data_IF_650481386786
#
_entry.id   IF_650481386786
#
_cell.length_a   1.000
_cell.length_b   1.000
_cell.length_c   1.000
_cell.angle_alpha   90.00
_cell.angle_beta   90.00
_cell.angle_gamma   90.00
#
_symmetry.space_group_name_H-M   'P 1'
#
loop_
_entity.id
_entity.type
_entity.pdbx_description
1 polymer ?
#
# COMPACT_ATOMS: atom_id res chain seq x y z
N UNK A 1 -17.79 -18.42 13.40
CA UNK A 1 -17.23 -16.86 14.49
C UNK A 1 -17.60 -15.78 14.05
N UNK A 2 -18.02 -14.81 13.97
CA UNK A 2 -17.85 -13.15 13.43
C UNK A 2 -16.40 -12.36 13.27
N UNK A 3 -15.83 -11.94 12.84
CA UNK A 3 -14.56 -11.30 12.73
C UNK A 3 -14.41 -10.65 11.86
N UNK A 4 -13.50 -9.40 11.81
CA UNK A 4 -13.41 -8.22 11.12
C UNK A 4 -12.36 -9.38 9.92
N UNK A 5 -12.48 -9.07 8.40
CA UNK A 5 -11.87 -9.73 7.78
C UNK A 5 -11.23 -9.07 6.70
N UNK A 6 -9.91 -9.35 6.20
CA UNK A 6 -9.41 -8.26 5.04
C UNK A 6 -8.78 -9.31 4.25
N UNK A 7 -8.57 -8.97 3.36
CA UNK A 7 -8.31 -9.68 1.57
C UNK A 7 -7.60 -9.07 1.18
N UNK A 8 -5.79 -8.93 1.26
CA UNK A 8 -5.25 -8.34 0.13
C UNK A 8 -4.41 -8.80 -0.65
N UNK A 9 -3.97 -8.02 -2.24
CA UNK A 9 -3.52 -8.80 -3.25
C UNK A 9 -1.92 -8.13 -4.03
N UNK A 10 -1.53 -8.96 -3.62
CA UNK A 10 -0.41 -7.57 -4.25
C UNK A 10 -0.76 -7.65 -5.84
N UNK A 11 -0.36 -6.20 -6.13
CA UNK A 11 -0.70 -5.11 -7.03
C UNK A 11 0.30 -5.67 -8.35
N UNK A 12 -0.37 -6.19 -9.28
CA UNK A 12 0.59 -6.57 -10.61
C UNK A 12 0.96 -7.90 -10.52
N UNK A 13 1.12 -8.64 -9.71
CA UNK A 13 1.44 -10.01 -9.22
C UNK A 13 1.21 -10.99 -10.65
N UNK A 14 0.76 -11.01 -11.21
CA UNK A 14 -0.14 -11.84 -12.29
C UNK A 14 1.07 -11.74 -13.28
N UNK A 15 1.23 -10.05 -13.70
CA UNK A 15 1.80 -9.27 -14.99
C UNK A 15 3.87 -9.89 -14.47
N UNK A 16 4.13 -9.55 -13.26
CA UNK A 16 5.05 -10.38 -13.11
C UNK A 16 5.54 -11.67 -12.90
N UNK A 17 4.58 -12.65 -12.87
CA UNK A 17 5.05 -13.66 -12.94
C UNK A 17 5.29 -14.14 -14.36
N UNK A 18 3.80 -13.42 -15.16
CA UNK A 18 4.27 -13.25 -16.62
C UNK A 18 5.76 -13.24 -17.44
N UNK A 19 6.09 -11.96 -16.93
CA UNK A 19 7.16 -11.22 -17.90
C UNK A 19 8.66 -11.20 -17.03
N UNK A 20 8.40 -11.35 -15.78
CA UNK A 20 9.48 -11.47 -14.72
C UNK A 20 9.20 -12.41 -13.73
N UNK A 21 9.93 -13.37 -13.52
CA UNK A 21 9.52 -14.54 -12.45
C UNK A 21 10.42 -13.81 -10.91
N UNK A 22 11.45 -14.06 -11.33
CA UNK A 22 12.52 -13.25 -10.36
C UNK A 22 11.81 -11.97 -9.63
N UNK A 23 11.09 -11.49 -10.58
CA UNK A 23 10.40 -10.14 -9.92
C UNK A 23 9.16 -10.36 -8.83
N UNK A 24 8.61 -11.69 -9.36
CA UNK A 24 7.47 -12.07 -8.73
C UNK A 24 7.99 -13.00 -7.16
N UNK A 25 9.25 -13.44 -7.42
CA UNK A 25 9.76 -14.71 -6.02
C UNK A 25 10.11 -13.93 -5.43
N UNK A 26 10.73 -12.47 -5.79
CA UNK A 26 11.18 -11.13 -4.99
C UNK A 26 10.35 -10.41 -4.33
N UNK A 27 8.93 -10.38 -4.75
CA UNK A 27 7.91 -9.54 -3.74
C UNK A 27 6.96 -10.53 -2.95
N UNK A 28 7.23 -12.13 -3.09
CA UNK A 28 6.90 -13.06 -1.88
C UNK A 28 8.01 -12.83 -1.35
N UNK A 29 9.14 -13.00 -1.51
CA UNK A 29 10.06 -12.98 -0.53
C UNK A 29 10.68 -11.94 0.75
N UNK A 30 10.39 -10.70 0.13
CA UNK A 30 10.17 -9.53 0.77
C UNK A 30 9.06 -9.17 1.96
N UNK A 31 7.50 -9.68 1.30
CA UNK A 31 6.33 -9.58 2.42
C UNK A 31 7.19 -11.52 3.26
N UNK A 32 7.42 -12.26 3.04
CA UNK A 32 7.65 -13.36 4.28
C UNK A 32 8.76 -12.91 4.83
N UNK A 33 9.99 -12.02 4.90
CA UNK A 33 10.63 -11.01 5.11
C UNK A 33 10.18 -10.69 6.22
N UNK A 34 9.76 -9.59 6.12
CA UNK A 34 8.89 -8.72 6.88
C UNK A 34 7.78 -9.69 7.78
N UNK A 35 7.06 -10.41 7.39
CA UNK A 35 6.96 -10.99 8.95
C UNK A 35 7.42 -12.18 9.83
N UNK A 36 8.54 -12.48 9.45
CA UNK A 36 9.76 -13.13 9.82
C UNK A 36 10.57 -12.07 10.88
N UNK A 37 10.97 -11.06 10.11
CA UNK A 37 11.29 -10.08 10.86
C UNK A 37 10.99 -9.53 12.24
N UNK A 38 9.43 -9.62 12.41
CA UNK A 38 8.56 -8.95 13.66
C UNK A 38 8.31 -10.07 14.02
N UNK A 39 8.66 -11.58 13.83
CA UNK A 39 8.38 -12.68 15.00
C UNK A 39 9.30 -12.59 15.47
N UNK A 40 10.75 -12.43 15.18
CA UNK A 40 12.31 -13.26 15.68
C UNK A 40 13.21 -12.11 16.43
N UNK A 41 12.45 -10.69 16.75
CA UNK A 41 13.52 -9.32 16.88
C UNK A 41 13.04 -9.44 18.63
N UNK A 42 13.69 -10.66 19.28
CA UNK A 42 14.48 -10.44 20.84
C UNK A 42 15.79 -9.46 20.94
N UNK A 43 16.25 -9.17 19.70
CA UNK A 43 17.70 -8.75 19.47
C UNK A 43 17.67 -7.16 19.27
N UNK A 44 17.00 -6.82 18.53
CA UNK A 44 17.03 -4.89 18.00
C UNK A 44 16.06 -4.65 19.68
N UNK A 45 16.56 -4.57 20.53
CA UNK A 45 16.48 -3.70 21.83
C UNK A 45 16.35 -1.85 21.68
N UNK A 46 16.43 -1.71 20.43
CA UNK A 46 16.32 0.03 20.42
C UNK A 46 15.79 0.48 19.48
N UNK A 47 15.17 1.08 19.36
CA UNK A 47 13.94 2.15 18.55
C UNK A 47 13.02 1.37 17.46
N UNK A 48 12.72 0.54 17.49
CA UNK A 48 11.60 -0.50 16.49
C UNK A 48 10.99 -1.65 16.96
N UNK A 49 9.84 -1.43 18.60
CA UNK A 49 9.52 -2.18 18.66
C UNK A 49 8.77 -2.82 17.58
N UNK A 50 9.38 -4.73 17.50
CA UNK A 50 8.73 -5.27 16.81
C UNK A 50 7.39 -6.36 16.98
N UNK A 51 6.73 -5.89 17.67
CA UNK A 51 5.60 -6.09 18.21
C UNK A 51 4.26 -6.20 17.19
N UNK A 52 4.55 -5.66 16.48
CA UNK A 52 3.46 -5.27 15.39
C UNK A 52 2.66 -6.01 14.89
N UNK A 53 2.62 -6.73 13.94
CA UNK A 53 1.78 -7.90 13.26
C UNK A 53 1.14 -8.95 14.65
N UNK A 54 1.44 -9.35 15.60
CA UNK A 54 1.50 -9.99 16.76
C UNK A 54 0.22 -9.48 17.73
N UNK A 55 -0.35 -8.36 17.31
CA UNK A 55 -1.31 -8.22 18.75
C UNK A 55 -2.67 -7.49 17.41
N UNK A 56 -2.46 -6.93 16.78
CA UNK A 56 -3.95 -6.63 15.51
C UNK A 56 -4.84 -7.78 15.13
N UNK A 57 -3.69 -8.96 14.94
CA UNK A 57 -4.43 -9.87 13.76
C UNK A 57 -4.62 -11.24 14.98
N UNK A 58 -5.85 -11.66 14.61
CA UNK A 58 -6.15 -12.95 15.40
C UNK A 58 -5.65 -14.21 14.49
N UNK A 59 -6.36 -13.86 13.00
CA UNK A 59 -5.26 -14.96 11.95
C UNK A 59 -4.56 -14.01 11.14
N UNK A 60 -3.22 -14.29 10.16
CA UNK A 60 -2.62 -13.86 9.33
C UNK A 60 -2.28 -15.06 8.68
N UNK A 61 -2.06 -15.10 7.25
CA UNK A 61 -1.99 -16.00 6.34
C UNK A 61 -1.42 -15.42 4.78
N UNK A 62 -0.43 -15.59 5.02
CA UNK A 62 0.11 -14.82 3.48
C UNK A 62 0.04 -16.72 2.28
N UNK A 63 -0.98 -16.23 1.25
CA UNK A 63 -1.18 -18.07 0.57
C UNK A 63 -0.46 -17.18 -1.11
N UNK A 64 0.32 -17.71 -1.47
CA UNK A 64 0.85 -16.89 -3.35
C UNK A 64 1.21 -15.17 -2.68
N UNK A 65 0.49 -14.72 -3.27
CA UNK A 65 0.48 -13.06 -3.84
C UNK A 65 -0.86 -12.47 -3.16
N UNK A 66 -1.29 -13.28 -2.44
CA UNK A 66 -2.69 -12.56 -1.59
C UNK A 66 -2.23 -12.70 0.01
N UNK A 67 -2.63 -11.78 1.21
CA UNK A 67 -2.67 -12.08 2.71
C UNK A 67 -4.18 -12.29 2.82
N UNK A 68 -4.38 -13.07 3.78
CA UNK A 68 -5.51 -13.09 4.43
C UNK A 68 -5.11 -12.65 5.80
N UNK A 69 -5.76 -11.89 6.51
CA UNK A 69 -5.86 -11.40 7.84
C UNK A 69 -7.49 -11.39 8.47
N UNK A 70 -7.29 -12.07 9.77
CA UNK A 70 -8.62 -11.83 10.59
C UNK A 70 -8.51 -10.92 11.90
N UNK A 71 -9.16 -10.30 12.56
CA UNK A 71 -9.58 -9.47 13.80
C UNK A 71 -10.55 -9.72 14.54
N UNK A 72 -10.41 -9.56 15.69
CA UNK A 72 -11.51 -9.20 16.48
C UNK A 72 -12.13 -7.67 16.76
N UNK A 73 -11.03 -7.09 16.79
CA UNK A 73 -10.43 -5.58 17.50
C UNK A 73 -10.35 -4.99 16.27
N UNK A 74 -11.65 -3.91 15.74
CA UNK A 74 -11.18 -3.05 14.52
C UNK A 74 -10.72 -2.03 14.68
N UNK A 75 -10.06 -1.84 15.89
CA UNK A 75 -9.40 -0.34 16.47
C UNK A 75 -7.67 -0.88 16.45
N UNK A 76 -7.67 -1.96 16.78
CA UNK A 76 -6.29 -2.53 16.73
C UNK A 76 -5.55 -2.69 15.40
N UNK A 77 -6.77 -3.84 14.64
CA UNK A 77 -6.56 -3.77 13.23
C UNK A 77 -5.75 -2.90 12.30
N UNK A 78 -7.03 -2.14 12.14
CA UNK A 78 -6.81 -0.94 11.32
C UNK A 78 -5.44 -0.06 11.27
N UNK A 79 -4.47 0.23 12.61
CA UNK A 79 -3.06 0.61 12.50
C UNK A 79 -2.35 -0.16 12.32
N UNK A 80 -2.92 -1.46 12.62
CA UNK A 80 -1.75 -2.26 12.19
C UNK A 80 -2.08 -2.80 11.00
N UNK A 81 -2.76 -2.87 9.97
CA UNK A 81 -2.89 -2.71 8.53
C UNK A 81 -2.30 -1.85 8.13
N UNK A 82 -2.33 -0.33 8.45
CA UNK A 82 -1.61 1.00 7.92
C UNK A 82 0.14 0.87 7.81
N UNK A 83 0.80 0.11 9.02
CA UNK A 83 1.66 0.29 8.89
C UNK A 83 2.48 -1.39 8.51
N UNK A 84 2.06 -2.30 8.30
CA UNK A 84 2.14 -3.52 7.31
C UNK A 84 1.98 -2.88 5.82
N UNK A 85 0.83 -2.14 5.27
CA UNK A 85 1.00 -1.85 4.11
C UNK A 85 2.46 -0.34 3.94
N UNK A 86 2.87 0.29 5.03
CA UNK A 86 3.86 0.80 4.96
C UNK A 86 4.79 0.72 4.76
N UNK A 87 5.19 -0.50 5.91
CA UNK A 87 6.70 -1.80 5.87
C UNK A 87 6.96 -2.44 4.61
N UNK A 88 5.97 -2.44 3.71
CA UNK A 88 5.68 -3.59 2.58
C UNK A 88 5.81 -2.18 1.35
N UNK A 89 5.82 -0.96 1.55
CA UNK A 89 6.43 -0.04 0.54
C UNK A 89 7.55 0.63 0.96
N UNK A 90 7.85 0.71 2.03
CA UNK A 90 9.22 0.98 2.82
C UNK A 90 10.78 0.05 2.38
N UNK A 91 10.21 -0.83 1.64
CA UNK A 91 11.14 -2.45 1.44
C UNK A 91 11.35 -1.33 0.29
N UNK A 92 10.51 -1.38 -0.78
CA UNK A 92 10.41 -0.32 -2.34
C UNK A 92 11.11 0.18 -2.11
N UNK A 93 11.06 1.87 -1.13
CA UNK A 93 11.27 3.14 -1.82
C UNK A 93 12.88 3.03 -0.72
N UNK A 94 13.20 2.31 0.25
CA UNK A 94 14.30 2.60 0.94
C UNK A 94 15.74 1.57 0.21
N UNK A 95 15.04 0.68 -0.30
CA UNK A 95 16.30 0.31 -1.49
C UNK A 95 16.42 1.17 -2.39
N UNK A 96 15.30 1.62 -3.24
CA UNK A 96 15.88 2.84 -3.79
C UNK A 96 16.20 3.96 -3.70
N UNK A 97 17.67 4.24 -3.81
CA UNK A 97 18.29 5.82 -3.10
C UNK A 97 17.24 6.85 -4.01
N UNK A 98 16.49 6.94 -4.10
CA UNK A 98 15.82 7.82 -4.63
C UNK A 98 16.16 9.11 -3.46
N UNK A 99 16.55 9.19 -2.36
CA UNK A 99 16.49 10.42 -1.77
C UNK A 99 18.04 10.87 -2.17
N UNK A 100 19.33 10.40 -2.71
CA UNK A 100 20.12 11.35 -2.93
C UNK A 100 20.40 11.60 -4.42
N UNK A 101 19.60 11.04 -5.17
CA UNK A 101 19.73 11.37 -6.94
C UNK A 101 18.46 12.54 -7.08
N UNK A 102 17.78 12.89 -6.12
CA UNK A 102 16.90 13.57 -6.51
C UNK A 102 17.38 15.01 -6.79
N UNK A 103 18.87 15.65 -7.25
CA UNK A 103 19.10 17.20 -7.01
C UNK A 103 19.95 17.44 -8.08
N UNK A 104 20.59 16.10 -8.93
CA UNK A 104 21.64 16.13 -9.75
C UNK A 104 21.75 15.64 -11.15
N UNK A 105 20.97 16.43 -11.87
CA UNK A 105 21.41 16.76 -13.80
C UNK A 105 21.92 15.26 -14.52
N UNK A 106 20.85 13.83 -14.18
CA UNK A 106 21.37 12.40 -14.74
C UNK A 106 19.86 12.10 -15.28
N UNK A 107 19.44 12.07 -17.08
CA UNK A 107 19.51 10.85 -17.67
C UNK A 107 18.43 10.01 -16.89
N UNK A 108 16.86 10.33 -17.44
CA UNK A 108 15.81 9.14 -16.72
C UNK A 108 16.17 7.61 -16.88
N UNK A 109 16.72 7.67 -15.71
CA UNK A 109 16.85 5.91 -15.39
C UNK A 109 15.77 5.60 -14.88
N UNK A 110 15.04 4.29 -15.49
CA UNK A 110 13.81 3.95 -14.84
C UNK A 110 13.53 3.98 -13.32
N UNK A 111 13.26 4.15 -12.53
CA UNK A 111 12.49 3.95 -11.18
C UNK A 111 12.84 2.22 -10.75
N UNK A 112 12.29 2.03 -11.82
CA UNK A 112 12.42 0.05 -11.43
C UNK A 112 14.00 -0.29 -11.50
N UNK A 113 15.17 0.72 -12.23
CA UNK A 113 16.45 -0.28 -12.23
C UNK A 113 17.27 0.59 -11.43
N UNK A 114 18.07 -0.50 -10.56
CA UNK A 114 19.11 0.38 -9.77
C UNK A 114 20.75 -0.22 -10.26
N UNK A 115 21.37 0.50 -9.98
CA UNK A 115 22.97 0.16 -10.54
C UNK A 115 23.31 0.14 -8.92
N UNK A 116 24.11 -1.62 -8.75
CA UNK A 116 24.53 -1.54 -7.60
C UNK A 116 25.85 -1.90 -8.36
N UNK A 117 26.88 -0.98 -7.45
CA UNK A 117 28.63 -1.82 -7.90
C UNK A 117 28.81 -2.42 -6.60
N UNK A 118 29.31 -3.87 -7.38
CA UNK A 118 29.69 -4.84 -6.59
C UNK A 118 30.88 -5.00 -6.07
N UNK A 119 31.65 -5.33 -4.60
CA UNK A 119 32.79 -5.35 -3.85
C UNK A 119 33.64 -5.56 -5.31
N UNK A 120 33.75 -6.32 -6.47
CA UNK A 120 34.69 -6.40 -6.99
C UNK A 120 34.52 -4.77 -8.15
N UNK A 121 33.81 -3.94 -7.87
CA UNK A 121 33.50 -2.87 -8.88
C UNK A 121 32.90 -3.05 -9.80
N UNK A 122 32.24 -4.40 -10.14
CA UNK A 122 31.09 -4.26 -11.54
C UNK A 122 30.04 -3.70 -10.93
N UNK A 123 29.22 -3.12 -12.10
CA UNK A 123 27.81 -2.72 -11.71
C UNK A 123 26.94 -3.49 -12.37
N UNK A 124 26.03 -4.25 -11.15
CA UNK A 124 25.19 -4.69 -11.70
C UNK A 124 23.71 -3.98 -11.50
N UNK A 125 22.90 -3.94 -12.89
CA UNK A 125 21.46 -3.29 -12.90
C UNK A 125 20.50 -4.07 -11.98
N UNK A 126 20.05 -3.89 -11.03
CA UNK A 126 18.95 -4.70 -10.32
C UNK A 126 17.96 -4.10 -10.40
N UNK A 127 16.68 -5.07 -10.44
CA UNK A 127 15.24 -4.38 -10.77
C UNK A 127 14.48 -4.09 -9.54
N UNK A 128 13.79 -2.97 -8.96
CA UNK A 128 12.79 -2.93 -7.45
C UNK A 128 11.38 -2.40 -8.23
N UNK A 129 10.55 -3.40 -7.28
CA UNK A 129 8.98 -3.47 -7.85
C UNK A 129 8.57 -3.10 -6.36
N UNK A 130 7.49 -2.12 -6.61
CA UNK A 130 7.51 -1.29 -5.66
C UNK A 130 5.81 -2.62 -5.02
N UNK A 131 6.06 -2.86 -3.76
CA UNK A 131 5.27 -4.26 -3.17
C UNK A 131 4.42 -2.96 -2.30
N UNK A 132 3.24 -3.12 -3.62
CA UNK A 132 2.00 -2.56 -3.34
C UNK A 132 0.91 -3.50 -3.06
N UNK A 133 -0.13 -3.20 -1.90
CA UNK A 133 -1.00 -3.78 -1.88
C UNK A 133 -2.43 -3.26 -2.36
N UNK A 134 -3.82 -3.80 -2.67
CA UNK A 134 -5.16 -3.98 -2.83
C UNK A 134 -5.87 -4.89 -2.11
N UNK A 135 -7.33 -4.07 -1.76
CA UNK A 135 -8.18 -5.53 -0.63
C UNK A 135 -9.37 -5.10 -0.48
N UNK A 136 -9.83 -5.67 -0.18
CA UNK A 136 -11.32 -5.87 0.09
C UNK A 136 -11.52 -6.17 2.04
N UNK A 137 -12.55 -5.19 2.79
CA UNK A 137 -12.63 -5.78 3.92
C UNK A 137 -13.87 -6.20 4.26
N UNK A 138 -14.22 -7.08 5.20
CA UNK A 138 -15.70 -7.67 5.30
C UNK A 138 -15.95 -7.87 6.88
N UNK A 139 -17.38 -7.54 7.75
CA UNK A 139 -17.06 -8.33 8.87
C UNK A 139 -18.17 -9.66 8.71
N UNK A 140 -17.90 -10.23 9.05
CA UNK A 140 -18.47 -11.38 8.41
C UNK A 140 -18.09 -12.85 9.51
N UNK A 141 -18.49 -14.25 8.99
CA UNK A 141 -18.50 -15.45 9.72
C UNK A 141 -16.86 -15.18 8.63
N UNK A 142 -15.96 -15.31 10.13
CA UNK A 142 -14.48 -16.54 9.45
C UNK A 142 -13.93 -17.02 10.56
N UNK A 143 -13.43 -18.69 10.01
CA UNK A 143 -13.40 -19.26 10.87
C UNK A 143 -11.53 -20.23 10.22
N UNK A 144 -10.91 -20.64 10.63
CA UNK A 144 -9.55 -21.36 10.31
C UNK A 144 -9.38 -22.75 10.85
N UNK A 145 -9.54 -23.84 10.21
CA UNK A 145 -8.99 -25.08 10.13
C UNK A 145 -8.06 -25.57 9.66
N UNK A 146 -7.05 -26.51 10.82
CA UNK A 146 -5.92 -27.25 10.47
C UNK A 146 -6.20 -28.16 9.47
N UNK A 147 -5.50 -28.38 8.04
CA UNK A 147 -5.59 -28.98 7.13
C UNK A 147 -4.06 -30.01 6.93
N UNK A 148 -4.22 -31.23 6.66
CA UNK A 148 -2.78 -31.90 6.05
C UNK A 148 -2.96 -31.52 4.45
N UNK A 149 -1.45 -31.06 4.42
CA UNK A 149 -0.72 -30.77 3.11
C UNK A 149 0.29 -31.74 2.52
N UNK A 150 0.68 -32.02 1.26
CA UNK A 150 1.73 -32.62 1.00
C UNK A 150 2.83 -31.87 0.60
N UNK A 151 4.20 -31.40 1.18
CA UNK A 151 5.01 -30.76 0.33
C UNK A 151 6.47 -31.49 0.30
N UNK A 152 7.00 -31.74 -0.72
CA UNK A 152 7.98 -32.23 -1.07
C UNK A 152 8.02 -33.67 -0.40
N UNK A 153 7.09 -33.93 -1.20
CA UNK A 153 6.62 -35.71 -0.46
C UNK A 153 6.29 -35.92 1.28
N UNK A 154 6.39 -34.36 1.98
CA UNK A 154 6.26 -34.83 3.12
C UNK A 154 5.31 -34.04 3.72
N UNK A 155 4.08 -34.87 4.48
CA UNK A 155 3.01 -34.50 5.45
C UNK A 155 3.16 -33.70 6.36
N UNK A 156 2.71 -31.97 6.01
CA UNK A 156 2.74 -31.07 6.54
C UNK A 156 1.13 -30.55 7.44
N UNK A 157 0.78 -29.82 8.36
CA UNK A 157 -0.39 -29.20 9.06
C UNK A 157 0.08 -28.05 8.69
N UNK A 158 -0.94 -27.50 8.00
CA UNK A 158 -1.41 -26.15 7.47
C UNK A 158 -2.66 -25.40 8.22
N UNK A 159 -2.97 -24.72 7.47
CA UNK A 159 -4.10 -23.29 8.19
C UNK A 159 -4.73 -23.58 6.95
N UNK A 160 -6.30 -23.65 6.55
CA UNK A 160 -6.87 -23.19 5.90
C UNK A 160 -8.13 -22.30 6.41
N UNK A 161 -8.29 -21.08 5.86
CA UNK A 161 -9.42 -19.88 6.16
C UNK A 161 -10.95 -20.67 5.47
N UNK A 162 -12.03 -20.07 6.04
CA UNK A 162 -13.23 -20.66 5.29
C UNK A 162 -14.25 -19.44 6.20
N UNK A 163 -15.60 -18.96 5.15
CA UNK A 163 -16.36 -18.65 6.31
C UNK A 163 -16.95 -17.30 5.03
N UNK A 164 -18.45 -17.05 4.97
CA UNK A 164 -19.01 -15.96 4.00
C UNK A 164 -18.16 -14.50 3.94
N UNK A 165 -17.40 -14.52 5.63
CA UNK A 165 -16.69 -12.87 5.68
C UNK A 165 -15.17 -12.72 4.60
N UNK A 166 -14.59 -14.04 4.25
CA UNK A 166 -13.42 -14.28 3.72
C UNK A 166 -14.45 -14.16 2.39
N UNK A 167 -15.52 -14.87 1.52
CA UNK A 167 -15.47 -14.69 0.32
C UNK A 167 -15.99 -13.40 0.25
N UNK A 168 -16.41 -12.56 0.96
CA UNK A 168 -17.23 -11.30 0.95
C UNK A 168 -16.25 -10.20 0.43
N UNK A 169 -14.98 -10.04 1.82
CA UNK A 169 -13.82 -9.51 1.43
C UNK A 169 -13.07 -9.66 0.26
N UNK A 170 -13.05 -10.83 -0.57
CA UNK A 170 -12.40 -10.92 -1.69
C UNK A 170 -12.89 -10.73 -2.81
N UNK A 171 -14.24 -10.91 -2.87
CA UNK A 171 -15.83 -9.75 -4.12
C UNK A 171 -15.47 -8.41 -4.17
N UNK A 172 -14.93 -7.85 -2.80
CA UNK A 172 -14.38 -6.44 -2.49
C UNK A 172 -13.25 -6.48 -2.94
N UNK A 173 -11.92 -6.63 -2.73
CA UNK A 173 -10.94 -6.28 -3.83
C UNK A 173 -11.16 -6.82 -5.18
N UNK A 174 -11.94 -7.63 -5.65
CA UNK A 174 -12.76 -7.89 -7.10
C UNK A 174 -13.55 -6.92 -7.33
N UNK A 175 -14.06 -5.92 -7.14
CA UNK A 175 -15.31 -4.73 -7.37
C UNK A 175 -14.81 -4.04 -8.89
N UNK A 176 -13.49 -4.05 -9.30
CA UNK A 176 -12.92 -3.24 -9.98
C UNK A 176 -11.85 -1.78 -9.70
N UNK A 177 -12.02 -1.31 -8.66
CA UNK A 177 -11.00 -0.59 -8.05
C UNK A 177 -9.58 -0.93 -8.48
N UNK A 178 -9.17 0.19 -8.83
CA UNK A 178 -7.33 0.41 -9.56
C UNK A 178 -6.72 0.98 -8.00
N UNK A 179 -5.10 0.79 -8.56
CA UNK A 179 -4.29 0.99 -7.45
C UNK A 179 -4.62 0.27 -5.92
N UNK A 180 -3.34 0.90 -5.08
CA UNK A 180 -3.08 0.59 -3.65
C UNK A 180 -4.40 0.61 -2.72
N UNK A 181 -5.69 0.58 -3.10
CA UNK A 181 -6.59 1.05 -2.38
C UNK A 181 -7.22 -0.12 -1.12
N UNK A 182 -7.74 0.28 -0.12
CA UNK A 182 -8.56 -0.88 0.55
C UNK A 182 -9.58 -0.70 0.61
N UNK A 183 -10.85 -1.27 0.15
CA UNK A 183 -12.18 -0.79 0.27
C UNK A 183 -12.66 -1.73 1.02
N UNK A 184 -13.25 -1.15 2.28
CA UNK A 184 -13.92 -1.66 3.40
C UNK A 184 -15.64 -1.74 3.63
N UNK A 185 -16.52 -2.49 4.23
CA UNK A 185 -17.87 -2.35 4.30
C UNK A 185 -17.62 -1.60 5.17
N UNK A 186 -19.46 -1.12 5.06
CA UNK A 186 -20.01 -0.22 5.95
C UNK A 186 -19.68 -0.65 7.39
N UNK A 187 -20.27 -1.98 7.52
CA UNK A 187 -19.69 -2.55 9.03
C UNK A 187 -18.37 -2.45 9.80
N UNK A 188 -17.08 -2.10 8.88
CA UNK A 188 -16.23 -1.67 9.21
C UNK A 188 -15.68 0.26 9.57
N UNK A 189 -16.53 0.83 9.15
CA UNK A 189 -17.30 2.05 9.46
C UNK A 189 -17.33 2.52 10.61
N UNK A 190 -18.49 1.79 10.73
CA UNK A 190 -19.56 1.68 12.01
C UNK A 190 -19.07 1.23 13.37
N UNK A 191 -18.20 0.03 13.16
CA UNK A 191 -17.19 -0.55 14.23
C UNK A 191 -16.37 0.10 14.99
N UNK A 192 -15.53 1.24 13.42
CA UNK A 192 -14.49 2.09 14.16
C UNK A 192 -14.64 3.11 15.20
N UNK A 193 -13.87 3.13 15.93
CA UNK A 193 -13.48 4.33 17.05
C UNK A 193 -13.86 5.52 16.54
N UNK A 194 -15.06 6.91 16.93
CA UNK A 194 -14.57 7.92 16.31
C UNK A 194 -13.58 8.56 15.85
N UNK A 195 -12.45 8.52 16.72
CA UNK A 195 -11.03 9.23 15.89
C UNK A 195 -10.76 8.33 14.96
N UNK A 196 -10.81 7.25 14.52
CA UNK A 196 -10.66 6.27 13.89
C UNK A 196 -11.04 6.60 12.09
N UNK A 197 -12.55 7.38 12.62
CA UNK A 197 -13.94 7.56 11.72
C UNK A 197 -13.05 8.47 10.56
N UNK A 198 -12.18 9.38 10.64
CA UNK A 198 -11.70 10.30 9.18
C UNK A 198 -11.22 9.45 8.53
N UNK A 199 -10.55 8.56 8.67
CA UNK A 199 -9.56 7.86 8.00
C UNK A 199 -10.90 7.19 7.12
N UNK A 200 -11.94 7.21 6.83
CA UNK A 200 -12.79 6.30 6.05
C UNK A 200 -13.10 7.31 5.25
N UNK A 201 -13.53 7.20 3.74
CA UNK A 201 -14.40 7.80 2.59
C UNK A 201 -15.12 7.44 1.85
N UNK A 202 -16.12 7.40 2.12
CA UNK A 202 -16.99 6.72 1.36
C UNK A 202 -17.34 6.79 -0.11
N UNK A 203 -17.70 5.59 -0.86
CA UNK A 203 -17.78 5.96 -2.27
C UNK A 203 -18.56 5.83 -3.01
N UNK A 204 -19.06 7.17 -3.98
CA UNK A 204 -20.61 7.31 -4.03
C UNK A 204 -21.72 6.44 -4.60
N UNK A 205 -21.16 5.52 -5.31
CA UNK A 205 -21.91 4.12 -5.45
C UNK A 205 -21.95 2.76 -5.30
N UNK A 206 -21.41 2.71 -3.39
CA UNK A 206 -21.40 1.46 -3.20
C UNK A 206 -21.66 1.86 -1.33
N UNK A 207 -22.13 0.98 -0.65
CA UNK A 207 -21.55 1.02 0.79
C UNK A 207 -20.63 0.27 1.08
N UNK A 208 -19.48 1.00 0.53
CA UNK A 208 -18.31 0.82 0.68
C UNK A 208 -17.45 1.96 0.84
N UNK A 209 -16.06 1.67 2.09
CA UNK A 209 -15.50 3.57 2.46
C UNK A 209 -14.10 2.83 1.64
N UNK A 210 -13.55 3.70 1.65
CA UNK A 210 -11.97 3.70 1.25
C UNK A 210 -11.44 4.21 2.39
N UNK A 211 -10.33 3.10 2.76
CA UNK A 211 -9.65 3.13 3.73
C UNK A 211 -8.01 3.83 4.05
N UNK A 212 -8.11 5.52 4.20
CA UNK A 212 -6.73 6.12 3.93
C UNK A 212 -5.69 5.73 4.41
N UNK A 213 -5.19 4.35 4.65
CA UNK A 213 -4.26 3.44 5.29
C UNK A 213 -2.99 4.53 5.45
N UNK A 214 -2.89 5.59 4.84
CA UNK A 214 -1.17 5.88 4.47
C UNK A 214 -1.30 7.24 5.56
N UNK A 215 -2.23 7.63 6.29
CA UNK A 215 -2.18 8.23 7.44
C UNK A 215 -1.11 8.22 8.56
N UNK A 216 -0.39 6.76 8.96
CA UNK A 216 0.24 6.27 9.41
C UNK A 216 1.69 7.14 9.58
N UNK A 217 2.20 7.87 8.63
CA UNK A 217 3.39 8.88 8.31
C UNK A 217 3.53 9.35 9.10
N UNK A 218 2.46 9.94 9.62
CA UNK A 218 2.36 11.22 10.54
C UNK A 218 1.98 10.72 11.94
N UNK A 219 2.67 11.99 12.71
CA UNK A 219 2.55 11.28 14.21
C UNK A 219 1.61 12.58 14.97
N UNK A 220 0.39 12.41 15.58
CA UNK A 220 0.12 13.28 16.21
C UNK A 220 0.55 13.59 17.66
N UNK A 221 0.67 15.18 17.61
CA UNK A 221 1.54 15.92 18.40
C UNK A 221 2.79 16.44 18.02
N UNK A 222 3.37 16.56 16.62
CA UNK A 222 3.56 17.36 16.77
C UNK A 222 3.78 17.99 15.62
N UNK A 223 4.15 19.15 15.36
CA UNK A 223 4.08 20.45 14.61
C UNK A 223 3.56 20.19 12.70
N UNK A 224 2.09 20.64 12.63
CA UNK A 224 2.33 20.35 11.40
C UNK A 224 3.11 20.95 10.29
N UNK A 225 3.26 21.58 10.33
CA UNK A 225 5.01 22.08 9.23
C UNK A 225 6.38 21.13 9.11
N UNK A 226 6.55 20.36 10.62
CA UNK A 226 7.31 19.50 10.72
C UNK A 226 6.97 18.03 9.65
N UNK A 227 5.11 17.84 9.91
CA UNK A 227 4.85 16.26 9.51
C UNK A 227 4.63 16.18 8.28
N UNK A 228 4.42 17.76 7.59
CA UNK A 228 3.64 17.75 6.32
C UNK A 228 4.85 17.09 5.35
N UNK A 229 6.01 17.51 5.75
CA UNK A 229 7.35 17.37 5.21
C UNK A 229 7.70 15.78 4.58
N UNK A 230 7.16 15.02 5.78
CA UNK A 230 7.37 13.24 5.35
C UNK A 230 6.63 12.74 3.80
N UNK A 231 5.94 13.84 3.76
CA UNK A 231 5.30 13.09 2.42
C UNK A 231 6.41 13.17 1.21
N UNK A 232 6.86 13.49 1.70
CA UNK A 232 8.25 13.24 0.28
C UNK A 232 9.08 12.60 0.30
N UNK A 233 8.79 11.48 1.33
CA UNK A 233 9.38 10.26 1.47
C UNK A 233 8.73 9.20 0.27
N UNK A 234 7.65 9.70 0.40
CA UNK A 234 6.75 8.36 -0.65
C UNK A 234 6.00 9.37 -1.85
N UNK A 235 5.62 10.62 -1.52
CA UNK A 235 4.85 11.31 -3.28
C UNK A 235 5.51 11.55 -4.22
N UNK A 236 7.37 11.39 -3.78
CA UNK A 236 8.15 11.62 -5.51
C UNK A 236 8.13 9.89 -5.79
N UNK A 237 7.78 8.95 -5.20
CA UNK A 237 8.58 7.93 -5.42
C UNK A 237 7.55 7.48 -6.40
N UNK A 238 5.82 7.95 -5.53
CA UNK A 238 4.65 7.09 -6.35
C UNK A 238 4.85 8.11 -7.89
N UNK A 239 5.06 9.53 -7.83
CA UNK A 239 4.92 10.21 -9.14
C UNK A 239 6.22 9.69 -10.03
N UNK A 240 7.23 9.12 -9.96
CA UNK A 240 8.28 8.52 -10.51
C UNK A 240 7.75 7.17 -11.46
N UNK A 241 6.76 6.49 -10.43
CA UNK A 241 6.30 5.28 -11.08
C UNK A 241 5.49 5.61 -12.05
N UNK A 242 4.39 6.42 -11.70
CA UNK A 242 3.52 7.08 -12.49
C UNK A 242 4.46 7.53 -13.86
N UNK A 243 5.59 8.30 -13.86
CA UNK A 243 5.69 8.86 -14.83
C UNK A 243 6.57 7.76 -15.85
N UNK A 244 7.36 6.59 -15.20
CA UNK A 244 7.76 5.99 -16.09
C UNK A 244 6.79 5.29 -16.85
N UNK A 245 5.74 4.64 -16.07
CA UNK A 245 4.58 3.71 -16.69
C UNK A 245 3.66 4.67 -17.92
N UNK A 246 3.71 6.10 -17.61
CA UNK A 246 2.92 7.28 -18.45
C UNK A 246 3.57 7.13 -19.96
N UNK A 247 4.78 6.92 -19.57
CA UNK A 247 5.42 7.42 -20.91
C UNK A 247 6.01 5.82 -21.59
N UNK A 248 6.14 4.76 -20.87
CA UNK A 248 5.75 3.46 -21.67
C UNK A 248 4.62 3.35 -22.46
N UNK A 249 3.57 4.02 -21.67
CA UNK A 249 2.26 4.03 -22.41
C UNK A 249 2.14 4.52 -24.10
N UNK A 250 2.61 5.48 -23.72
CA UNK A 250 2.70 6.69 -24.75
C UNK A 250 3.83 6.28 -25.54
N UNK A 251 4.64 5.74 -25.53
CA UNK A 251 5.40 4.97 -26.89
C UNK A 251 5.18 3.47 -26.88
N UNK A 252 4.47 3.05 -26.65
CA UNK A 252 3.40 1.79 -26.89
C UNK A 252 2.64 2.41 -28.39
N UNK A 253 3.11 0.84 -29.53
CA UNK A 253 2.39 1.58 -30.74
C UNK A 253 1.50 1.37 -30.96
N UNK A 254 1.44 -0.60 -30.14
CA UNK A 254 -0.01 -1.26 -30.51
C UNK A 254 -1.22 -1.20 -29.39
N UNK A 255 -2.16 -1.16 -30.14
CA UNK A 255 -3.62 -0.49 -29.19
C UNK A 255 -3.89 -1.37 -27.73
N UNK A 256 -3.92 -2.95 -28.18
CA UNK A 256 -4.07 -3.83 -27.20
C UNK A 256 -3.30 -3.44 -25.86
N UNK A 257 -1.40 -3.60 -26.16
CA UNK A 257 -0.55 -3.13 -25.44
C UNK A 257 -0.82 -2.08 -24.43
N UNK A 258 -1.13 -0.87 -25.09
CA UNK A 258 -1.29 0.49 -24.84
C UNK A 258 -2.70 0.49 -23.36
N UNK A 259 -3.62 -0.46 -24.40
CA UNK A 259 -4.93 -0.65 -22.94
C UNK A 259 -4.19 -1.09 -21.95
N UNK A 260 -3.16 -1.70 -21.94
CA UNK A 260 -3.15 -2.57 -20.90
C UNK A 260 -2.08 -2.26 -19.84
N UNK A 261 -1.08 -1.10 -20.68
CA UNK A 261 -0.65 -0.36 -19.99
C UNK A 261 -0.99 1.13 -19.29
N UNK A 262 -2.17 1.34 -20.10
CA UNK A 262 -2.90 2.46 -19.57
C UNK A 262 -3.73 2.22 -17.98
N UNK A 263 -3.83 0.34 -18.15
CA UNK A 263 -4.35 0.27 -16.61
C UNK A 263 -3.20 0.11 -15.82
N UNK A 264 -1.99 -0.21 -15.77
CA UNK A 264 -1.15 0.23 -14.73
C UNK A 264 -0.64 1.60 -14.32
N UNK A 265 -0.66 2.55 -15.42
CA UNK A 265 -0.71 4.01 -14.74
C UNK A 265 -1.52 4.56 -14.17
N UNK A 266 -3.03 4.05 -14.51
CA UNK A 266 -4.47 4.51 -13.34
C UNK A 266 -3.91 4.01 -12.06
N UNK A 267 -3.65 2.89 -11.82
CA UNK A 267 -3.13 1.89 -11.01
C UNK A 267 -1.70 2.91 -9.97
N UNK A 268 -1.32 3.83 -10.61
CA UNK A 268 -0.07 4.35 -9.52
C UNK A 268 -0.54 5.52 -9.89
N UNK A 269 -1.10 6.19 -10.60
CA UNK A 269 -1.95 7.56 -10.68
C UNK A 269 -2.92 7.24 -8.87
N UNK A 270 -3.89 6.15 -9.08
CA UNK A 270 -4.76 6.13 -7.65
C UNK A 270 -3.56 5.89 -6.50
N UNK A 271 -2.35 5.67 -6.15
CA UNK A 271 -1.93 5.42 -5.29
C UNK A 271 -1.37 6.67 -5.09
N UNK A 272 -0.59 8.11 -5.70
CA UNK A 272 -1.01 9.39 -5.78
C UNK A 272 -2.22 9.69 -5.02
N UNK A 273 -3.02 10.14 -5.74
CA UNK A 273 -4.42 10.00 -5.12
C UNK A 273 -4.64 9.53 -3.52
N UNK A 274 -4.43 8.74 -3.36
CA UNK A 274 -4.31 8.10 -1.86
C UNK A 274 -3.60 8.56 -1.03
N UNK A 275 -1.93 9.11 -1.17
CA UNK A 275 -1.59 9.65 -0.50
C UNK A 275 -1.83 10.97 -0.27
N UNK A 276 -2.60 11.52 -0.99
CA UNK A 276 -2.88 13.05 -1.70
C UNK A 276 -4.19 13.09 -0.24
N UNK A 277 -5.17 12.43 -0.32
CA UNK A 277 -6.31 12.26 0.37
C UNK A 277 -6.21 11.91 1.84
N UNK A 278 -4.97 11.25 1.94
CA UNK A 278 -4.69 10.16 3.23
C UNK A 278 -3.91 11.94 4.19
N UNK A 279 -3.19 12.52 3.50
CA UNK A 279 -2.60 13.85 3.56
C UNK A 279 -3.59 14.86 4.39
N UNK A 280 -4.37 15.56 3.26
CA UNK A 280 -5.29 16.39 3.40
C UNK A 280 -6.42 15.98 4.65
N UNK A 281 -7.06 14.90 4.29
CA UNK A 281 -7.96 14.30 5.74
C UNK A 281 -6.92 14.41 6.71
N UNK A 282 -6.12 13.50 7.10
CA UNK A 282 -5.65 13.50 8.85
C UNK A 282 -4.93 14.94 8.90
N UNK A 283 -4.29 15.82 8.45
CA UNK A 283 -4.25 16.97 7.94
C UNK A 283 -5.25 17.69 9.10
N UNK A 284 -6.28 17.62 8.36
CA UNK A 284 -7.57 18.78 8.78
C UNK A 284 -8.51 17.95 10.48
N UNK A 285 -7.79 16.96 10.21
CA UNK A 285 -8.57 15.90 11.35
C UNK A 285 -7.79 16.32 12.45
N UNK A 286 -6.53 16.42 12.61
CA UNK A 286 -5.28 16.77 14.29
C UNK A 286 -5.23 18.21 13.65
N UNK A 287 -5.56 19.07 12.70
CA UNK A 287 -4.70 21.00 12.97
C UNK A 287 -5.95 21.45 12.00
N UNK A 288 -6.87 20.72 11.95
CA UNK A 288 -8.22 21.61 11.59
C UNK A 288 -8.16 22.54 10.71
N UNK A 289 -8.48 23.51 9.74
CA UNK A 289 -8.89 23.79 8.45
C UNK A 289 -7.46 25.03 8.54
N UNK A 290 -6.03 25.14 9.15
CA UNK A 290 -4.94 25.49 9.15
C UNK A 290 -3.97 24.04 8.70
N UNK A 291 -4.64 22.89 8.99
CA UNK A 291 -3.38 21.91 8.77
C UNK A 291 -3.97 21.83 7.50
N UNK A 292 -5.06 21.49 6.85
CA UNK A 292 -5.51 21.40 5.70
C UNK A 292 -4.74 22.25 4.87
N UNK A 293 -5.33 23.58 5.06
CA UNK A 293 -4.65 24.60 3.86
C UNK A 293 -2.77 24.22 3.77
N UNK A 294 -2.17 23.81 5.17
CA UNK A 294 -0.77 23.77 5.23
C UNK A 294 -0.21 22.31 4.30
N UNK A 295 -1.43 21.12 3.89
CA UNK A 295 -1.15 20.04 3.28
C UNK A 295 -1.31 20.10 2.03
N UNK A 296 -2.16 21.24 2.05
CA UNK A 296 -2.85 21.58 0.41
C UNK A 296 -2.09 22.59 -0.39
N UNK A 297 -1.27 23.72 -0.07
CA UNK A 297 -0.69 24.24 -0.78
C UNK A 297 1.26 23.73 -0.16
N UNK A 298 1.07 22.67 0.56
CA UNK A 298 2.53 22.01 0.37
C UNK A 298 2.74 21.12 -0.98
N UNK A 299 1.45 20.29 -1.27
CA UNK A 299 0.82 19.74 -2.32
C UNK A 299 0.89 19.99 -3.50
N UNK A 300 0.01 21.09 -3.50
CA UNK A 300 -0.13 21.86 -4.68
C UNK A 300 1.86 22.11 -5.33
N UNK A 301 2.31 23.01 -4.88
CA UNK A 301 3.88 23.44 -4.59
C UNK A 301 4.62 22.18 -5.32
N UNK A 302 4.39 21.19 -4.71
CA UNK A 302 5.17 19.80 -5.00
C UNK A 302 5.28 19.16 -6.52
N UNK A 303 3.77 19.08 -6.58
CA UNK A 303 2.81 18.94 -7.93
C UNK A 303 2.61 19.64 -9.07
N UNK A 304 2.24 21.26 -8.82
CA UNK A 304 1.96 22.49 -9.83
C UNK A 304 2.48 21.69 -11.18
N UNK A 305 3.63 21.63 -11.40
CA UNK A 305 4.58 21.66 -12.98
C UNK A 305 4.08 19.64 -13.41
N UNK A 306 3.41 18.78 -12.44
CA UNK A 306 3.76 17.52 -13.32
C UNK A 306 1.68 18.00 -14.31
N UNK A 307 1.84 16.81 -15.20
CA UNK A 307 0.60 16.96 -16.11
C UNK A 307 -0.46 16.52 -15.90
N UNK A 308 -0.59 15.31 -14.46
CA UNK A 308 -1.89 14.84 -13.65
C UNK A 308 -2.14 15.75 -12.71
N UNK A 309 -1.20 17.27 -12.71
CA UNK A 309 -2.25 17.88 -11.65
C UNK A 309 -3.51 18.76 -12.12
N UNK A 310 -4.20 19.15 -13.01
CA UNK A 310 -5.47 19.67 -12.85
C UNK A 310 -6.30 18.73 -12.30
N UNK A 311 -6.09 17.00 -12.91
CA UNK A 311 -7.06 16.04 -12.15
C UNK A 311 -6.75 16.05 -10.53
N UNK A 312 -5.50 16.06 -10.34
CA UNK A 312 -5.47 16.27 -8.85
C UNK A 312 -5.69 17.02 -7.91
N UNK A 313 -6.21 18.36 -8.87
CA UNK A 313 -6.75 20.04 -8.31
C UNK A 313 -8.05 19.88 -8.19
N UNK A 314 -9.02 18.86 -9.37
CA UNK A 314 -10.01 18.75 -8.78
C UNK A 314 -10.19 17.72 -7.46
N UNK A 315 -9.42 16.52 -7.71
CA UNK A 315 -9.51 15.60 -6.43
C UNK A 315 -9.07 16.17 -5.04
N UNK A 316 -8.15 17.32 -4.89
CA UNK A 316 -8.04 18.23 -3.98
C UNK A 316 -9.33 19.05 -3.28
N UNK A 317 -9.91 19.87 -4.14
CA UNK A 317 -10.60 20.29 -3.92
C UNK A 317 -11.98 19.44 -3.20
N UNK A 318 -12.16 18.33 -4.07
CA UNK A 318 -13.24 17.29 -3.47
C UNK A 318 -12.86 16.92 -2.14
N UNK A 319 -11.86 16.69 -1.55
CA UNK A 319 -11.20 16.49 -0.36
C UNK A 319 -11.11 17.46 0.82
N UNK A 320 -11.42 18.62 0.10
CA UNK A 320 -12.29 19.98 0.61
C UNK A 320 -13.49 19.27 2.00
N UNK A 321 -13.12 19.31 3.37
CA UNK A 321 -13.92 18.83 4.45
C UNK A 321 -14.45 20.31 4.90
#
# INVERSE_FOLDING_TARGET
MKKYVIFLDILGFTKYIETDPAAASQLLFDVSNLLNLQNNDNRFKGKISSKFLTTGFSDFLLSSDSVIASSNDINIMLPQLSKFLKSCINISIEDTSFSHYAIANSIYKSPVEMELKDIDGKTRTVKNYPLLFRGGGYYGEFNSIKVNSLFQSNLMTTFNFYGNGFIKAYYIERSGFKGPRLMLSEDFYLAAEQRLKHLFLKQPNDNLYEFLWFYIIYIEGNEAGDEISKVNEYLPAAIRLWEHYNLEMRNEIDNEEKEKKKSVVIQYYEFICLIIKSTITHFHHIWKEDGQHIAINYIDNLIKDKEFYPEVKVLINETRV
#
